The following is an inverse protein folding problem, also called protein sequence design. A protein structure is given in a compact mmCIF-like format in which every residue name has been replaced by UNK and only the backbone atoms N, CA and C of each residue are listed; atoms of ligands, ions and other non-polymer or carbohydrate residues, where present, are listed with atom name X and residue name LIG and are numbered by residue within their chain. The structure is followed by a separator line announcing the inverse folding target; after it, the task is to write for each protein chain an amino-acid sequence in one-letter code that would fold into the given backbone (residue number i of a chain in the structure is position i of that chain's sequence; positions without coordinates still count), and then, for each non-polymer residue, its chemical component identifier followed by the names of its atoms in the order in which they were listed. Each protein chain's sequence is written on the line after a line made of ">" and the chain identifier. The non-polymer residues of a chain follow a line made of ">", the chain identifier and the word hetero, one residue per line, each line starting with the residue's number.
data_IF_599842362167
#
_entry.id   IF_599842362167
#
_cell.length_a   1.000
_cell.length_b   1.000
_cell.length_c   1.000
_cell.angle_alpha   90.00
_cell.angle_beta   90.00
_cell.angle_gamma   90.00
#
_symmetry.space_group_name_H-M   'P 1'
#
loop_
_entity.id
_entity.type
_entity.pdbx_description
1 polymer ?
#
# COMPACT_ATOMS: atom_id res chain seq x y z
N UNK A 1 3.31 21.56 -26.81
CA UNK A 1 2.00 22.41 -26.36
C UNK A 1 0.93 20.82 -26.30
N UNK A 2 0.83 19.99 -27.43
CA UNK A 2 0.00 19.10 -26.82
C UNK A 2 0.21 17.92 -26.08
N UNK A 3 1.21 17.32 -25.57
CA UNK A 3 1.45 17.02 -24.43
C UNK A 3 1.21 17.82 -22.76
N UNK A 4 1.49 18.83 -22.67
CA UNK A 4 0.91 19.90 -21.30
C UNK A 4 -0.85 19.35 -21.21
N UNK A 5 -1.23 19.98 -22.88
CA UNK A 5 -2.71 19.91 -22.33
C UNK A 5 -3.55 18.20 -22.43
N UNK A 6 -2.49 17.44 -22.44
CA UNK A 6 -2.58 15.87 -22.02
C UNK A 6 -2.56 15.45 -20.48
N UNK A 7 -1.54 16.06 -20.27
CA UNK A 7 -1.15 15.83 -18.60
C UNK A 7 -2.19 16.51 -18.13
N UNK A 8 -2.65 17.63 -18.14
CA UNK A 8 -3.82 18.75 -17.12
C UNK A 8 -5.48 18.13 -17.34
N UNK A 9 -5.74 17.10 -18.77
CA UNK A 9 -6.78 16.24 -18.59
C UNK A 9 -6.39 14.86 -17.86
N UNK A 10 -5.76 14.23 -17.50
CA UNK A 10 -5.40 13.29 -16.89
C UNK A 10 -5.16 13.48 -15.50
N UNK A 11 -4.43 14.93 -14.92
CA UNK A 11 -4.83 15.19 -13.73
C UNK A 11 -6.14 15.40 -13.36
N UNK A 12 -7.04 16.19 -13.98
CA UNK A 12 -8.55 16.56 -13.76
C UNK A 12 -9.46 15.00 -13.89
N UNK A 13 -9.11 14.09 -14.23
CA UNK A 13 -9.18 12.85 -14.07
C UNK A 13 -9.22 12.68 -12.57
N UNK A 14 -7.85 12.29 -12.55
CA UNK A 14 -7.10 11.91 -10.96
C UNK A 14 -8.03 12.30 -9.75
N UNK A 15 -8.39 14.00 -9.79
CA UNK A 15 -8.57 14.74 -8.92
C UNK A 15 -9.98 14.59 -8.54
N UNK A 16 -10.98 13.90 -10.12
CA UNK A 16 -12.10 13.81 -9.80
C UNK A 16 -12.47 12.62 -8.75
N UNK A 17 -11.42 11.77 -9.61
CA UNK A 17 -11.85 10.25 -8.86
C UNK A 17 -11.15 10.30 -7.77
N UNK A 18 -10.23 10.66 -6.85
CA UNK A 18 -9.84 11.32 -5.83
C UNK A 18 -11.12 11.78 -4.20
N UNK A 19 -11.63 12.76 -5.34
CA UNK A 19 -13.13 13.24 -4.50
C UNK A 19 -13.78 12.16 -3.99
N UNK A 20 -14.10 11.63 -5.34
CA UNK A 20 -15.26 10.48 -5.89
C UNK A 20 -14.70 9.35 -4.29
N UNK A 21 -14.09 9.07 -4.50
CA UNK A 21 -13.53 7.57 -3.64
C UNK A 21 -13.04 8.11 -2.42
N UNK A 22 -12.90 9.06 -2.21
CA UNK A 22 -12.62 10.05 -0.41
C UNK A 22 -14.15 9.77 -0.25
N UNK A 23 -15.27 10.41 -0.57
CA UNK A 23 -16.48 10.73 -0.35
C UNK A 23 -17.18 9.32 -0.34
N UNK A 24 -17.55 8.65 -1.37
CA UNK A 24 -18.41 7.70 -1.19
C UNK A 24 -17.76 6.07 -1.37
N UNK A 25 -16.44 5.86 -1.60
CA UNK A 25 -15.58 4.74 -2.00
C UNK A 25 -15.24 4.10 -3.20
N UNK A 26 -14.28 2.88 -3.32
CA UNK A 26 -14.28 2.70 -4.88
C UNK A 26 -15.97 1.86 -5.22
N UNK A 27 -16.39 0.87 -4.67
CA UNK A 27 -17.12 0.34 -4.89
C UNK A 27 -18.46 1.00 -5.41
N UNK A 28 -18.89 2.67 -4.93
CA UNK A 28 -19.72 3.06 -5.26
C UNK A 28 -19.71 4.17 -6.58
N UNK A 29 -17.93 4.17 -6.84
CA UNK A 29 -17.63 5.42 -7.60
C UNK A 29 -17.53 4.52 -9.04
N UNK A 30 -17.96 5.17 -10.29
CA UNK A 30 -18.14 4.73 -12.09
C UNK A 30 -17.22 5.72 -12.58
N UNK A 31 -16.85 4.97 -13.55
CA UNK A 31 -16.37 5.49 -14.75
C UNK A 31 -17.10 6.59 -15.40
N UNK A 32 -18.60 6.74 -15.08
CA UNK A 32 -19.18 7.76 -15.69
C UNK A 32 -19.24 8.80 -14.60
N UNK A 33 -19.37 8.80 -13.11
CA UNK A 33 -19.29 9.46 -12.56
C UNK A 33 -18.04 10.32 -12.65
N UNK A 34 -17.12 9.59 -12.44
CA UNK A 34 -15.46 10.37 -12.66
C UNK A 34 -15.88 11.15 -13.90
N UNK A 35 -15.79 11.07 -14.71
CA UNK A 35 -16.08 11.46 -16.33
C UNK A 35 -16.63 12.84 -15.83
N UNK A 36 -18.18 13.07 -15.61
CA UNK A 36 -18.94 13.78 -15.36
C UNK A 36 -18.07 15.00 -14.35
N UNK A 37 -17.79 14.10 -13.35
CA UNK A 37 -17.42 15.01 -12.14
C UNK A 37 -15.84 15.50 -12.64
N UNK A 38 -14.87 15.30 -14.07
CA UNK A 38 -14.19 16.12 -14.24
C UNK A 38 -14.17 16.90 -15.62
N UNK A 39 -15.82 17.29 -16.19
CA UNK A 39 -16.31 18.07 -17.00
C UNK A 39 -16.03 17.16 -18.41
N UNK A 40 -15.86 16.00 -18.45
CA UNK A 40 -16.12 15.52 -19.99
C UNK A 40 -16.35 14.08 -19.84
N UNK A 41 -16.11 13.75 -20.92
CA UNK A 41 -16.89 12.31 -21.65
C UNK A 41 -16.48 10.67 -21.24
N UNK A 42 -17.71 10.09 -20.97
CA UNK A 42 -16.65 8.92 -20.24
C UNK A 42 -15.80 8.10 -21.57
N UNK A 43 -16.06 8.47 -22.63
CA UNK A 43 -14.98 8.18 -23.88
C UNK A 43 -13.35 8.85 -23.33
N UNK A 44 -13.78 10.18 -22.87
CA UNK A 44 -12.70 10.71 -22.94
C UNK A 44 -11.91 9.37 -21.57
N UNK A 45 -12.10 9.49 -20.69
CA UNK A 45 -11.48 8.76 -19.64
C UNK A 45 -11.14 7.52 -20.23
N UNK A 46 -11.93 6.92 -21.06
CA UNK A 46 -10.52 5.71 -21.66
C UNK A 46 -9.35 5.54 -22.84
N UNK A 47 -9.49 7.14 -22.92
CA UNK A 47 -8.28 7.10 -23.80
C UNK A 47 -7.15 7.40 -22.80
N UNK A 48 -7.45 7.58 -21.45
CA UNK A 48 -6.09 7.94 -20.62
C UNK A 48 -5.83 6.39 -19.68
N UNK A 49 -6.99 6.30 -19.28
CA UNK A 49 -7.26 4.94 -18.29
C UNK A 49 -8.16 3.87 -18.79
N UNK A 50 -7.45 3.00 -18.38
CA UNK A 50 -7.97 1.33 -19.32
C UNK A 50 -9.03 0.59 -18.00
N UNK A 51 -9.20 1.62 -17.25
CA UNK A 51 -10.48 0.73 -16.17
C UNK A 51 -10.12 1.65 -15.06
N UNK A 52 -10.91 1.31 -14.04
CA UNK A 52 -11.75 2.03 -12.70
C UNK A 52 -10.55 1.71 -11.76
N UNK A 53 -10.12 0.69 -11.80
CA UNK A 53 -8.81 0.29 -10.97
C UNK A 53 -7.13 0.52 -11.36
N UNK A 54 -7.20 0.93 -12.75
CA UNK A 54 -5.92 1.66 -13.08
C UNK A 54 -6.17 3.03 -12.71
N UNK A 55 -7.09 3.32 -13.17
CA UNK A 55 -7.53 5.25 -11.93
C UNK A 55 -6.98 5.04 -10.50
N UNK A 56 -7.54 3.88 -9.82
CA UNK A 56 -7.14 4.08 -8.53
C UNK A 56 -5.60 3.73 -8.18
N UNK A 57 -4.60 2.51 -9.16
CA UNK A 57 -3.63 2.61 -9.17
C UNK A 57 -2.78 3.81 -9.42
N UNK A 58 -3.11 4.41 -10.45
CA UNK A 58 -2.35 5.54 -11.34
C UNK A 58 -2.54 6.97 -9.94
N UNK A 59 -3.38 7.00 -9.23
CA UNK A 59 -3.47 7.92 -7.92
C UNK A 59 -3.00 7.69 -6.80
N UNK A 60 -2.86 6.23 -6.14
CA UNK A 60 -2.16 6.15 -5.05
C UNK A 60 -0.85 5.70 -5.28
N UNK A 61 -0.28 5.10 -6.54
CA UNK A 61 1.19 4.55 -6.51
C UNK A 61 2.31 5.76 -5.87
N UNK A 62 1.75 7.17 -6.49
CA UNK A 62 2.50 7.83 -6.08
C UNK A 62 2.95 8.58 -5.04
N UNK A 63 1.66 8.33 -4.28
CA UNK A 63 1.69 8.39 -2.61
C UNK A 63 2.13 7.13 -1.78
N UNK A 64 1.75 6.23 -2.50
CA UNK A 64 2.55 4.97 -1.60
C UNK A 64 4.40 4.98 -1.69
N UNK A 65 4.51 5.28 -2.64
CA UNK A 65 5.73 5.22 -3.11
C UNK A 65 6.83 6.38 -2.33
N UNK A 66 6.27 7.55 -2.06
CA UNK A 66 6.82 8.86 -1.19
C UNK A 66 6.41 8.33 -0.11
N UNK A 67 5.42 7.77 0.34
CA UNK A 67 5.81 6.74 1.77
C UNK A 67 6.55 6.36 2.44
N UNK A 68 7.27 4.86 1.21
CA UNK A 68 7.70 4.06 1.16
C UNK A 68 9.28 4.51 1.24
N UNK A 69 9.40 5.72 0.38
CA UNK A 69 11.07 6.52 0.71
C UNK A 69 11.18 7.51 1.56
N UNK A 70 10.38 7.49 2.52
CA UNK A 70 10.13 8.76 3.59
C UNK A 70 10.54 7.47 5.08
N UNK A 71 9.79 6.30 4.71
CA UNK A 71 9.92 5.28 5.92
C UNK A 71 11.80 5.08 5.13
N UNK A 72 12.35 4.66 4.48
CA UNK A 72 13.48 4.38 4.08
C UNK A 72 13.96 5.13 4.42
N UNK A 73 14.50 6.41 4.37
CA UNK A 73 15.20 7.81 5.12
C UNK A 73 15.15 7.57 6.85
N UNK A 74 13.86 7.38 6.92
CA UNK A 74 13.73 7.60 8.30
C UNK A 74 14.23 5.95 8.93
N UNK A 75 14.70 4.86 8.62
CA UNK A 75 14.89 3.79 9.02
C UNK A 75 16.66 3.66 9.07
N UNK A 76 17.17 3.87 8.03
CA UNK A 76 18.70 4.35 7.90
C UNK A 76 19.28 5.11 9.09
N UNK A 77 18.37 6.07 9.39
CA UNK A 77 18.82 6.82 10.95
C UNK A 77 18.57 6.11 12.33
N UNK A 78 18.28 4.85 12.05
CA UNK A 78 17.95 3.52 13.10
C UNK A 78 19.27 2.64 12.95
N UNK A 79 20.48 2.88 14.13
CA UNK A 79 21.70 1.73 14.47
C UNK A 79 21.10 0.51 14.61
N UNK A 80 20.02 0.47 15.32
CA UNK A 80 19.92 -1.09 16.26
C UNK A 80 19.03 -1.77 15.19
N UNK A 81 18.85 -3.05 14.52
CA UNK A 81 18.64 -3.21 13.10
C UNK A 81 17.15 -3.70 14.37
N UNK A 82 17.11 -3.85 15.28
CA UNK A 82 15.78 -4.90 15.82
C UNK A 82 15.00 -3.54 16.45
N UNK A 83 15.53 -2.58 16.62
CA UNK A 83 14.93 -1.33 16.71
C UNK A 83 14.31 -0.97 15.31
N UNK A 84 15.18 -0.83 14.20
CA UNK A 84 14.59 -0.82 13.05
C UNK A 84 13.43 -1.41 12.42
N UNK A 85 13.61 -2.66 12.63
CA UNK A 85 12.46 -3.97 12.17
C UNK A 85 11.11 -3.63 13.33
N UNK A 86 10.98 -2.78 14.39
CA UNK A 86 10.08 -2.74 15.51
C UNK A 86 9.63 -1.52 14.63
N UNK A 87 10.08 -0.15 14.45
CA UNK A 87 9.80 0.96 13.84
C UNK A 87 8.93 0.59 12.08
N UNK A 88 9.88 -0.06 11.33
CA UNK A 88 9.00 -0.66 10.29
C UNK A 88 7.79 -1.60 10.18
N UNK A 89 7.33 -2.52 11.27
CA UNK A 89 5.70 -3.20 11.63
C UNK A 89 5.08 -1.79 12.49
N UNK A 90 5.72 -0.83 13.28
CA UNK A 90 4.83 0.25 13.83
C UNK A 90 4.14 1.17 12.17
N UNK A 91 5.12 1.23 11.80
CA UNK A 91 4.48 2.12 10.27
C UNK A 91 3.63 1.55 9.69
N UNK A 92 4.05 0.31 9.38
CA UNK A 92 3.18 -0.57 8.62
C UNK A 92 1.69 -0.73 9.03
N UNK A 93 2.17 -1.36 10.39
CA UNK A 93 0.47 -1.65 10.81
C UNK A 93 -0.32 -0.34 11.58
N UNK A 94 -0.20 0.50 12.30
CA UNK A 94 -0.34 1.70 12.95
C UNK A 94 -0.53 2.77 12.22
N UNK A 95 0.84 3.23 11.49
CA UNK A 95 0.55 4.21 10.62
C UNK A 95 0.26 4.78 9.66
N UNK A 96 0.54 3.69 8.63
CA UNK A 96 -0.14 3.82 7.47
C UNK A 96 -1.57 3.66 7.03
N UNK A 97 -2.08 2.58 7.82
CA UNK A 97 -3.46 1.99 8.14
C UNK A 97 -4.63 3.45 8.52
N UNK A 98 -4.12 4.07 9.13
CA UNK A 98 -4.42 5.36 9.51
C UNK A 98 -4.59 6.75 8.53
N UNK A 99 -3.92 6.47 7.80
CA UNK A 99 -3.81 7.52 6.67
C UNK A 99 -4.80 7.89 6.33
N UNK A 100 -5.39 9.31 5.95
CA UNK A 100 -6.78 9.86 6.11
C UNK A 100 -6.88 10.01 4.87
N UNK A 101 -6.59 8.97 3.69
CA UNK A 101 -6.91 9.32 2.22
C UNK A 101 -7.50 8.59 1.68
N UNK A 102 -7.88 7.37 2.51
CA UNK A 102 -8.75 5.97 2.01
C UNK A 102 -7.95 5.37 1.18
N UNK A 103 -7.20 5.22 0.95
CA UNK A 103 -5.89 4.33 0.18
C UNK A 103 -6.82 2.73 0.48
N UNK A 104 -6.02 2.55 1.96
CA UNK A 104 -6.29 1.41 2.53
C UNK A 104 -7.66 0.93 2.07
N UNK A 105 -8.59 1.39 1.77
CA UNK A 105 -9.93 1.03 2.05
C UNK A 105 -10.30 0.79 0.67
N UNK A 106 -10.09 1.93 -0.28
CA UNK A 106 -10.42 1.80 -1.58
C UNK A 106 -9.32 1.13 -2.54
N UNK A 107 -8.38 0.44 -1.88
CA UNK A 107 -7.84 -0.73 -2.68
C UNK A 107 -8.29 -1.73 -2.17
N UNK A 108 -8.58 -2.31 -0.69
CA UNK A 108 -9.39 -3.62 -0.38
C UNK A 108 -10.71 -3.59 -1.22
N UNK A 109 -11.54 -2.61 -1.00
CA UNK A 109 -12.89 -2.67 -2.39
C UNK A 109 -12.39 -3.15 -3.40
N UNK A 110 -11.74 -2.45 -4.29
CA UNK A 110 -10.96 -2.73 -5.70
C UNK A 110 -10.71 -4.05 -5.51
N UNK A 111 -10.09 -4.53 -4.44
CA UNK A 111 -9.15 -6.38 -4.74
C UNK A 111 -10.40 -7.20 -4.82
N UNK A 112 -11.52 -6.64 -3.37
CA UNK A 112 -12.40 -7.53 -3.08
C UNK A 112 -13.29 -7.77 -4.25
N UNK A 113 -13.47 -6.61 -4.83
CA UNK A 113 -14.63 -6.74 -6.01
C UNK A 113 -14.02 -6.95 -7.72
N UNK A 114 -12.69 -7.42 -7.97
CA UNK A 114 -11.86 -7.73 -9.00
C UNK A 114 -12.43 -9.20 -9.38
N UNK A 115 -13.02 -8.79 -10.25
CA UNK A 115 -13.63 -10.83 -10.88
C UNK A 115 -12.64 -11.24 -11.84
N UNK A 116 -11.37 -11.13 -11.26
CA UNK A 116 -10.09 -11.87 -11.58
C UNK A 116 -9.95 -11.76 -13.01
N UNK A 117 -10.25 -11.17 -13.96
CA UNK A 117 -10.48 -11.28 -14.85
C UNK A 117 -9.29 -9.87 -15.85
N UNK A 118 -8.10 -9.87 -15.17
CA UNK A 118 -7.16 -9.19 -15.73
C UNK A 118 -6.38 -7.82 -15.38
N UNK A 119 -7.92 -7.02 -15.04
CA UNK A 119 -8.13 -5.83 -14.88
C UNK A 119 -7.08 -5.33 -13.50
N UNK A 120 -6.49 -6.32 -12.86
CA UNK A 120 -5.73 -6.05 -11.68
C UNK A 120 -4.34 -6.23 -11.97
N UNK A 121 -3.72 -5.19 -12.28
CA UNK A 121 -2.30 -5.45 -12.21
C UNK A 121 -1.72 -5.51 -10.46
N UNK A 122 -1.00 -6.91 -10.33
CA UNK A 122 -0.01 -6.69 -9.27
C UNK A 122 1.03 -6.01 -8.49
N UNK A 123 1.53 -5.48 -9.76
CA UNK A 123 2.92 -4.53 -9.53
C UNK A 123 2.97 -3.84 -8.15
N UNK A 124 1.66 -2.86 -8.36
CA UNK A 124 2.25 -2.26 -7.07
C UNK A 124 2.26 -3.05 -5.56
N UNK A 125 1.53 -4.25 -5.37
CA UNK A 125 1.48 -4.72 -4.21
C UNK A 125 2.97 -5.96 -4.96
N UNK A 126 3.73 -6.16 -5.57
CA UNK A 126 4.95 -6.86 -5.77
C UNK A 126 6.25 -5.65 -5.29
N UNK A 127 6.06 -4.70 -5.94
CA UNK A 127 6.69 -3.81 -5.41
C UNK A 127 6.98 -3.27 -3.99
N UNK A 128 6.05 -3.11 -3.05
CA UNK A 128 5.31 -3.05 -1.59
C UNK A 128 5.93 -4.10 -1.43
N UNK A 129 5.77 -5.25 -1.10
CA UNK A 129 6.12 -6.91 -0.90
C UNK A 129 7.61 -6.62 -1.08
N UNK A 130 8.24 -6.51 -2.58
CA UNK A 130 9.58 -6.51 -2.09
C UNK A 130 10.62 -5.05 -1.34
N UNK A 131 10.13 -4.09 -1.39
CA UNK A 131 10.48 -3.28 -0.64
C UNK A 131 10.92 -3.58 0.89
N UNK A 132 9.55 -4.15 1.54
CA UNK A 132 9.33 -4.53 2.77
C UNK A 132 10.54 -5.75 2.61
N UNK A 133 11.08 -6.53 1.83
CA UNK A 133 11.50 -7.88 2.42
C UNK A 133 12.84 -7.04 2.13
N UNK A 134 13.42 -6.64 1.18
CA UNK A 134 14.61 -5.89 1.18
C UNK A 134 15.26 -5.16 2.61
N UNK A 135 13.67 -4.74 3.51
CA UNK A 135 14.28 -3.73 5.08
C UNK A 135 14.29 -4.86 5.70
N UNK A 136 13.51 -6.07 5.90
CA UNK A 136 13.73 -7.02 6.56
C UNK A 136 15.01 -7.88 6.45
N UNK A 137 15.35 -8.35 5.03
CA UNK A 137 16.57 -8.59 4.88
C UNK A 137 18.02 -7.64 5.63
N UNK A 138 17.61 -6.57 5.21
CA UNK A 138 18.83 -5.72 5.93
C UNK A 138 18.60 -5.60 7.79
N UNK A 139 17.63 -5.55 7.93
CA UNK A 139 17.71 -5.79 9.62
C UNK A 139 17.58 -7.65 10.17
N UNK A 140 17.23 -8.68 9.49
CA UNK A 140 17.67 -9.69 10.48
C UNK A 140 18.99 -10.51 9.57
N UNK A 141 19.83 -9.79 8.65
CA UNK A 141 20.46 -10.53 7.92
C UNK A 141 20.29 -12.16 7.63
N UNK A 142 19.04 -12.00 7.14
CA UNK A 142 18.72 -13.65 6.62
C UNK A 142 18.41 -13.80 5.05
N UNK A 143 18.47 -14.61 4.76
CA UNK A 143 18.12 -15.18 3.15
C UNK A 143 17.51 -14.44 2.33
N UNK A 144 16.88 -14.58 1.45
CA UNK A 144 15.90 -13.13 0.72
C UNK A 144 14.68 -14.41 0.44
N UNK A 145 14.38 -15.61 0.05
CA UNK A 145 13.39 -16.26 0.43
C UNK A 145 12.98 -16.44 1.16
N UNK A 146 13.33 -16.18 2.90
CA UNK A 146 12.83 -15.88 4.26
C UNK A 146 12.37 -14.87 4.31
N UNK A 147 13.15 -13.57 3.88
CA UNK A 147 12.41 -12.53 4.08
C UNK A 147 11.38 -12.00 2.94
N UNK A 148 11.28 -12.72 2.19
CA UNK A 148 10.17 -12.37 1.43
C UNK A 148 9.02 -13.45 1.68
N UNK A 149 9.30 -14.27 2.68
CA UNK A 149 7.95 -15.03 3.31
C UNK A 149 7.50 -13.87 4.27
N UNK A 150 8.49 -13.43 5.34
CA UNK A 150 8.37 -13.04 6.53
C UNK A 150 7.89 -11.09 5.79
N UNK A 151 7.87 -10.71 4.84
CA UNK A 151 7.66 -9.63 4.08
C UNK A 151 6.08 -10.00 3.84
N UNK A 152 5.40 -11.31 3.22
CA UNK A 152 4.22 -11.63 3.29
C UNK A 152 3.52 -11.94 4.44
N UNK A 153 4.15 -12.07 5.81
CA UNK A 153 3.27 -11.61 6.42
C UNK A 153 3.01 -10.65 7.19
N UNK A 154 3.86 -9.63 7.09
CA UNK A 154 3.71 -8.51 7.74
C UNK A 154 2.73 -7.94 6.77
N UNK A 155 2.52 -7.79 5.33
CA UNK A 155 1.35 -7.74 4.63
C UNK A 155 0.43 -8.27 4.77
N UNK A 156 0.06 -9.48 5.21
CA UNK A 156 -0.80 -9.89 5.17
C UNK A 156 -1.41 -9.19 7.16
N UNK A 157 -0.51 -9.17 7.70
CA UNK A 157 -0.94 -8.52 8.86
C UNK A 157 -1.00 -6.69 8.65
N UNK A 158 -0.83 -5.74 8.03
CA UNK A 158 -1.27 -4.91 7.54
C UNK A 158 -2.60 -4.74 6.86
N UNK A 159 -3.26 -5.52 5.77
CA UNK A 159 -4.36 -5.98 5.15
C UNK A 159 -5.25 -6.28 6.44
N UNK A 160 -4.99 -6.96 8.08
CA UNK A 160 -6.06 -6.84 8.75
C UNK A 160 -5.98 -5.88 9.57
N UNK A 161 -5.10 -5.03 9.89
CA UNK A 161 -4.84 -3.46 10.35
C UNK A 161 -5.85 -2.64 10.05
N UNK A 162 -5.33 -2.96 8.40
CA UNK A 162 -6.11 -1.77 7.65
C UNK A 162 -7.79 -2.04 8.00
N UNK A 163 -8.10 -2.95 8.40
CA UNK A 163 -9.57 -3.56 8.32
C UNK A 163 -9.77 -3.46 9.73
N UNK A 164 -9.32 -3.16 10.68
CA UNK A 164 -9.67 -2.98 11.87
C UNK A 164 -9.70 -1.57 12.34
N UNK A 165 -8.72 -0.98 11.77
CA UNK A 165 -9.43 0.87 11.89
C UNK A 165 -10.03 1.13 11.59
N UNK A 166 -11.20 0.82 11.02
CA UNK A 166 -12.44 0.55 10.42
C UNK A 166 -13.46 -0.19 11.28
N UNK A 167 -12.80 -1.01 11.99
CA UNK A 167 -14.06 -1.49 13.29
C UNK A 167 -13.61 -1.22 14.56
N UNK A 168 -14.69 0.14 15.10
CA UNK A 168 -14.66 0.61 15.89
C UNK A 168 -13.95 0.33 17.47
N UNK A 169 -13.78 -1.12 17.93
CA UNK A 169 -13.06 -1.87 18.97
C UNK A 169 -12.21 -2.76 19.06
N UNK A 170 -11.59 -2.86 18.13
CA UNK A 170 -10.45 -3.46 17.62
C UNK A 170 -8.89 -2.70 17.97
N UNK A 171 -7.88 -3.30 18.27
CA UNK A 171 -6.98 -2.29 19.41
C UNK A 171 -6.33 -2.01 17.94
N UNK A 172 -5.80 -1.16 17.48
CA UNK A 172 -4.47 -0.60 16.91
C UNK A 172 -3.57 -1.58 17.59
N UNK A 173 -2.44 -1.89 16.27
CA UNK A 173 -0.75 -2.07 16.69
C UNK A 173 -0.19 -1.05 17.62
N UNK A 174 0.04 -1.59 18.62
CA UNK A 174 0.75 -0.82 19.93
C UNK A 174 2.00 -0.95 19.52
N UNK A 175 3.06 -0.41 20.13
CA UNK A 175 4.58 -1.01 20.62
C UNK A 175 5.11 -1.83 21.09
N UNK A 176 4.35 -2.54 22.25
CA UNK A 176 4.31 -4.01 22.40
C UNK A 176 4.06 -5.00 21.48
N UNK A 177 2.96 -4.95 20.84
CA UNK A 177 2.75 -5.81 19.67
C UNK A 177 3.83 -5.80 18.82
N UNK A 178 4.19 -4.64 18.14
CA UNK A 178 5.56 -4.27 17.27
C UNK A 178 6.77 -4.91 17.51
N UNK A 179 7.15 -4.70 19.21
CA UNK A 179 8.42 -5.29 19.80
C UNK A 179 7.69 -7.16 19.99
N UNK A 180 7.22 -7.37 20.15
CA UNK A 180 6.96 -8.81 20.24
C UNK A 180 6.77 -9.43 18.59
N UNK A 181 6.32 -8.97 17.63
CA UNK A 181 6.69 -9.66 16.07
C UNK A 181 7.74 -9.23 15.77
N UNK A 182 8.94 -7.95 16.39
CA UNK A 182 10.28 -8.06 15.74
C UNK A 182 11.02 -8.94 16.54
N UNK A 183 10.75 -9.42 17.63
CA UNK A 183 11.59 -10.88 18.75
C UNK A 183 11.49 -12.09 17.79
N UNK A 184 9.93 -12.16 16.92
CA UNK A 184 9.38 -13.24 16.67
C UNK A 184 10.09 -13.90 15.03
N UNK A 185 10.21 -12.55 14.77
CA UNK A 185 10.82 -12.68 13.23
C UNK A 185 12.42 -12.94 12.97
N UNK A 186 13.07 -12.44 14.24
CA UNK A 186 14.17 -12.22 14.44
C UNK A 186 14.53 -13.84 14.63
N UNK A 187 13.53 -14.31 15.61
CA UNK A 187 13.86 -15.65 16.37
C UNK A 187 13.27 -16.65 15.17
N UNK A 188 13.06 -16.38 14.33
CA UNK A 188 12.32 -17.05 12.86
C UNK A 188 13.97 -17.19 12.26
N UNK A 189 14.63 -16.13 11.81
CA UNK A 189 15.94 -15.73 11.21
C UNK A 189 17.00 -16.78 11.45
N UNK A 190 16.92 -16.54 13.09
CA UNK A 190 18.18 -17.18 13.50
C UNK A 190 18.09 -18.97 13.56
N UNK A 191 16.46 -19.11 13.24
CA UNK A 191 16.30 -20.80 13.33
C UNK A 191 16.61 -21.57 12.14
N UNK A 192 16.59 -20.40 10.71
CA UNK A 192 16.88 -20.69 9.61
C UNK A 192 18.04 -20.88 8.84
N UNK A 193 19.40 -20.49 10.12
CA UNK A 193 20.32 -19.96 9.76
C UNK A 193 21.38 -21.42 9.86
N UNK A 194 21.77 -22.38 8.61
CA UNK A 194 22.71 -23.44 8.51
C UNK A 194 23.67 -23.86 9.82
N UNK A 195 23.02 -24.66 10.41
CA UNK A 195 24.23 -25.09 11.52
C UNK A 195 25.60 -25.36 11.50
N UNK A 196 26.56 -24.56 11.83
CA UNK A 196 28.38 -24.88 10.86
C UNK A 196 28.55 -26.05 10.97
#
# INVERSE_FOLDING_TARGET
>A
MVQRKKEGVRDAILEAAFRLFSEQGYSETSIPGIAREAGMSTANVYVYFQSKIDILFQLYSPWLLGRLDKLERAQRRVADPQERLRKLLLTLWRDLPRENNGFTNNVMQAVSTSSGNGDYSPALRQLFQSRVAGWIQECLATPSDESDMLASVALMAFDGFAMNVRLAHSPPCDDDMARLFSRLFAGAAASSAPTP
#
